data_IF_297340009620
#
_entry.id   IF_297340009620
#
_cell.length_a   1.000
_cell.length_b   1.000
_cell.length_c   1.000
_cell.angle_alpha   90.00
_cell.angle_beta   90.00
_cell.angle_gamma   90.00
#
_symmetry.space_group_name_H-M   'P 1'
#
loop_
_entity.id
_entity.type
_entity.pdbx_description
1 polymer ?
#
# COMPACT_ATOMS: atom_id res chain seq x y z
N UNK A 1 25.12 -10.47 -4.82
CA UNK A 1 24.44 -9.58 -5.60
C UNK A 1 23.13 -9.35 -4.96
N UNK A 2 22.80 -7.98 -5.61
CA UNK A 2 21.56 -7.29 -5.58
C UNK A 2 20.52 -8.47 -6.03
N UNK A 3 18.98 -8.46 -5.56
CA UNK A 3 17.93 -8.84 -5.93
C UNK A 3 17.23 -7.50 -5.72
N UNK A 4 16.82 -7.09 -7.34
CA UNK A 4 15.69 -5.98 -7.77
C UNK A 4 14.65 -6.29 -8.23
N UNK A 5 13.78 -6.00 -7.46
CA UNK A 5 12.44 -6.81 -8.09
C UNK A 5 11.38 -5.37 -8.11
N UNK A 6 10.38 -5.05 -9.37
CA UNK A 6 9.23 -3.91 -10.09
C UNK A 6 7.94 -4.37 -9.16
N UNK A 7 7.52 -3.26 -8.57
CA UNK A 7 6.34 -3.30 -7.77
C UNK A 7 5.28 -3.46 -8.43
N UNK A 8 5.23 -2.93 -9.97
CA UNK A 8 4.40 -2.90 -11.25
C UNK A 8 4.13 -4.37 -11.32
N UNK A 9 5.37 -5.27 -11.38
CA UNK A 9 5.42 -6.72 -12.01
C UNK A 9 4.80 -7.75 -10.97
N UNK A 10 4.87 -6.85 -9.84
CA UNK A 10 4.53 -7.84 -8.41
C UNK A 10 3.68 -6.83 -7.63
N UNK A 11 2.34 -6.80 -8.78
CA UNK A 11 1.05 -5.76 -8.05
C UNK A 11 0.76 -5.58 -6.56
N UNK A 12 0.87 -6.38 -5.95
CA UNK A 12 0.57 -6.75 -4.20
C UNK A 12 1.16 -7.52 -3.79
N UNK A 13 1.61 -7.42 -2.63
CA UNK A 13 2.77 -7.66 -1.55
C UNK A 13 2.23 -7.93 -0.59
N UNK A 14 2.72 -9.13 -0.21
CA UNK A 14 1.58 -9.75 1.48
C UNK A 14 3.12 -9.93 2.03
N UNK A 15 3.50 -9.50 3.05
CA UNK A 15 4.54 -9.51 3.86
C UNK A 15 3.95 -10.26 5.66
N UNK A 16 4.75 -11.13 5.99
CA UNK A 16 4.60 -11.28 7.40
C UNK A 16 5.95 -12.10 7.93
N UNK A 17 5.87 -11.84 9.22
CA UNK A 17 6.81 -11.96 10.24
C UNK A 17 6.70 -11.36 11.72
N UNK A 18 7.13 -12.34 12.45
CA UNK A 18 7.15 -12.43 13.99
C UNK A 18 7.55 -11.12 14.44
N UNK A 19 7.15 -10.51 15.38
CA UNK A 19 8.06 -9.20 16.31
C UNK A 19 9.51 -9.39 16.64
N UNK A 20 10.02 -7.94 16.06
CA UNK A 20 11.76 -7.87 16.02
C UNK A 20 12.11 -9.16 14.84
N UNK A 21 11.93 -9.63 14.13
CA UNK A 21 12.54 -10.59 13.29
C UNK A 21 13.07 -9.74 11.70
N UNK A 22 12.92 -8.39 11.92
CA UNK A 22 13.10 -7.67 10.17
C UNK A 22 11.37 -7.48 9.41
N UNK A 23 10.28 -7.78 9.86
CA UNK A 23 9.49 -6.99 9.01
C UNK A 23 9.27 -5.45 8.95
N UNK A 24 9.80 -4.46 9.61
CA UNK A 24 9.47 -3.33 9.92
C UNK A 24 10.79 -2.68 8.75
N UNK A 25 11.71 -3.36 9.36
CA UNK A 25 12.90 -2.57 9.06
C UNK A 25 12.90 -3.39 7.08
N UNK A 26 12.09 -4.49 6.48
CA UNK A 26 11.61 -4.58 5.71
C UNK A 26 10.35 -3.85 4.96
N UNK A 27 9.66 -3.35 5.15
CA UNK A 27 9.34 -2.26 5.11
C UNK A 27 9.51 -0.60 4.87
N UNK A 28 10.45 -0.32 5.30
CA UNK A 28 11.00 0.87 5.61
C UNK A 28 12.23 0.44 4.51
N UNK A 29 12.63 -0.48 3.59
CA UNK A 29 14.14 -0.52 2.86
C UNK A 29 13.06 -0.62 1.59
N UNK A 30 11.36 -1.22 1.38
CA UNK A 30 10.41 -0.88 0.12
C UNK A 30 10.48 0.44 0.10
N UNK A 31 9.94 1.07 1.15
CA UNK A 31 9.74 2.30 1.37
C UNK A 31 10.75 3.46 0.46
N UNK A 32 11.92 3.37 1.71
CA UNK A 32 12.86 4.07 0.81
C UNK A 32 13.68 4.60 -0.81
N UNK A 33 13.61 2.44 -0.75
CA UNK A 33 13.89 2.09 -2.31
C UNK A 33 12.96 3.42 -3.25
N UNK A 34 11.24 3.39 -2.37
CA UNK A 34 10.65 3.49 -3.56
C UNK A 34 10.78 5.39 -3.78
N UNK A 35 11.04 6.03 -2.67
CA UNK A 35 11.67 7.39 -2.25
C UNK A 35 12.82 8.11 -3.30
N UNK A 36 14.02 6.71 -2.84
CA UNK A 36 14.80 7.28 -4.09
C UNK A 36 14.22 7.24 -5.74
N UNK A 37 13.60 6.36 -5.86
CA UNK A 37 13.03 6.03 -7.35
C UNK A 37 12.58 7.00 -8.40
N UNK A 38 11.72 7.45 -7.36
CA UNK A 38 10.26 8.55 -7.98
C UNK A 38 10.35 9.56 -7.27
N UNK A 39 9.97 10.85 -8.63
CA UNK A 39 9.78 12.15 -8.18
C UNK A 39 8.02 12.11 -7.59
N UNK A 40 7.96 13.05 -6.69
CA UNK A 40 6.59 13.29 -6.06
C UNK A 40 5.53 12.86 -6.83
N UNK A 41 5.98 13.74 -7.98
CA UNK A 41 4.86 13.65 -9.31
C UNK A 41 4.08 12.35 -10.12
N UNK A 42 5.32 11.55 -9.58
CA UNK A 42 5.19 9.63 -10.15
C UNK A 42 4.58 8.85 -9.00
N UNK A 43 4.51 9.01 -7.44
CA UNK A 43 4.33 8.51 -6.89
C UNK A 43 3.79 8.88 -5.56
N UNK A 44 1.84 8.38 -4.91
CA UNK A 44 2.42 8.74 -3.67
C UNK A 44 1.72 7.41 -2.77
N UNK A 45 2.08 7.37 -1.87
CA UNK A 45 1.75 6.70 -0.80
C UNK A 45 0.32 6.94 0.04
N UNK A 46 -0.40 5.57 0.37
CA UNK A 46 -1.44 5.59 1.33
C UNK A 46 -0.90 4.92 2.54
N UNK A 47 -0.72 5.86 3.70
CA UNK A 47 -0.09 5.15 5.24
C UNK A 47 -1.14 4.45 5.73
N UNK A 48 -1.45 3.21 6.45
CA UNK A 48 -1.80 2.74 7.18
C UNK A 48 -1.18 2.52 8.63
N UNK A 49 -1.53 2.77 9.69
CA UNK A 49 -0.80 2.60 10.91
C UNK A 49 -1.86 2.26 11.66
N UNK A 50 -2.58 1.22 12.28
CA UNK A 50 -3.23 1.34 13.27
C UNK A 50 -2.43 1.30 14.67
N UNK A 51 -1.35 1.20 14.77
CA UNK A 51 -0.38 1.29 16.51
C UNK A 51 0.08 2.88 16.44
N UNK A 52 0.24 3.60 15.19
CA UNK A 52 0.56 4.64 15.66
C UNK A 52 2.17 4.89 15.87
N UNK A 53 3.14 3.75 15.51
CA UNK A 53 4.18 3.65 15.72
C UNK A 53 5.60 3.48 14.51
N UNK A 54 5.23 2.86 13.35
CA UNK A 54 6.33 2.22 12.23
C UNK A 54 6.12 3.63 11.11
N UNK A 55 4.94 3.85 10.78
CA UNK A 55 4.79 4.46 9.92
C UNK A 55 4.73 6.17 9.76
N UNK A 56 4.84 6.28 11.21
CA UNK A 56 4.86 8.18 11.78
C UNK A 56 5.64 8.81 11.29
N UNK A 57 6.88 8.12 10.86
CA UNK A 57 7.86 9.06 10.63
C UNK A 57 7.93 9.63 9.10
N UNK A 58 6.83 9.54 8.27
CA UNK A 58 7.07 9.70 7.07
C UNK A 58 5.87 10.79 6.85
N UNK A 59 5.41 11.58 7.80
CA UNK A 59 4.60 12.41 7.98
C UNK A 59 5.13 13.84 7.88
N UNK A 60 6.56 13.56 7.68
CA UNK A 60 6.98 15.11 7.26
C UNK A 60 7.41 15.37 5.91
N UNK A 61 6.96 14.39 5.08
CA UNK A 61 7.05 14.10 3.57
C UNK A 61 5.55 14.35 2.91
N UNK A 62 4.58 14.58 3.61
CA UNK A 62 3.02 14.63 3.34
C UNK A 62 2.33 15.16 1.95
N UNK A 63 3.58 16.63 1.91
CA UNK A 63 3.02 17.63 1.07
C UNK A 63 3.72 16.92 -0.39
N UNK A 64 4.34 15.93 -0.52
CA UNK A 64 5.59 15.41 -1.74
C UNK A 64 5.04 14.28 -1.87
N UNK A 65 4.42 13.14 -0.94
CA UNK A 65 4.50 11.73 -1.04
C UNK A 65 3.42 11.29 -0.63
N UNK A 66 2.36 11.90 0.18
CA UNK A 66 1.15 10.78 0.59
C UNK A 66 0.00 11.83 0.07
N UNK A 67 -0.88 10.95 0.20
CA UNK A 67 -2.35 11.01 -0.41
C UNK A 67 -3.19 10.63 0.79
N UNK A 68 -4.26 11.45 0.75
CA UNK A 68 -5.25 11.50 1.78
C UNK A 68 -6.93 11.69 1.50
N UNK A 69 -7.44 11.45 2.52
CA UNK A 69 -8.88 11.86 2.31
C UNK A 69 -8.87 13.31 2.41
N UNK A 70 -10.41 13.79 1.32
CA UNK A 70 -10.46 15.35 1.71
C UNK A 70 -10.88 15.60 3.55
N UNK A 71 -10.35 16.54 3.86
CA UNK A 71 -10.55 17.58 5.34
C UNK A 71 -10.12 16.63 6.22
N UNK A 72 -9.13 16.03 6.06
CA UNK A 72 -8.50 15.05 7.15
C UNK A 72 -7.35 15.99 7.76
N UNK A 73 -7.18 16.12 8.59
CA UNK A 73 -5.73 16.65 9.26
C UNK A 73 -5.04 15.41 9.26
N UNK A 74 -4.83 14.33 9.42
CA UNK A 74 -3.88 13.29 9.82
C UNK A 74 -3.68 12.72 7.95
N UNK A 75 -2.12 13.00 7.76
CA UNK A 75 -2.42 11.87 6.52
C UNK A 75 -1.79 10.56 6.65
N UNK A 76 -1.21 10.00 7.76
CA UNK A 76 -1.03 9.15 8.43
C UNK A 76 -2.52 8.43 9.22
N UNK A 77 -2.96 7.10 8.71
CA UNK A 77 -4.24 6.93 8.80
C UNK A 77 -4.11 5.63 9.92
N UNK A 78 -4.73 5.97 11.06
CA UNK A 78 -4.69 5.08 12.27
C UNK A 78 -6.15 4.70 12.86
N UNK A 79 -6.88 5.48 12.43
CA UNK A 79 -8.38 4.73 13.12
C UNK A 79 -9.13 3.91 11.83
N UNK A 80 -10.00 3.31 12.61
CA UNK A 80 -10.38 1.94 11.52
C UNK A 80 -11.42 2.46 10.52
N UNK A 81 -12.41 2.95 10.83
CA UNK A 81 -13.46 3.77 10.44
C UNK A 81 -12.63 4.55 8.97
N UNK A 82 -11.78 5.59 9.75
CA UNK A 82 -11.47 6.16 8.29
C UNK A 82 -10.74 5.29 7.09
N UNK A 83 -9.80 4.19 7.77
CA UNK A 83 -8.87 3.16 7.28
C UNK A 83 -10.48 2.64 6.15
N UNK A 84 -11.32 2.22 5.94
CA UNK A 84 -12.57 1.88 5.50
C UNK A 84 -13.23 3.05 4.87
N UNK A 85 -13.17 4.41 5.26
CA UNK A 85 -13.27 5.21 4.34
C UNK A 85 -12.34 5.25 3.03
N UNK A 86 -11.19 4.66 3.49
CA UNK A 86 -9.99 5.29 2.62
C UNK A 86 -10.18 4.40 1.15
N UNK A 87 -10.39 3.16 1.58
CA UNK A 87 -10.46 2.01 1.23
C UNK A 87 -11.40 2.13 0.24
N UNK A 88 -12.51 2.24 0.39
CA UNK A 88 -13.99 2.96 -0.39
C UNK A 88 -13.51 4.09 -1.69
N UNK A 89 -12.65 5.12 -0.54
CA UNK A 89 -12.22 6.36 -1.78
C UNK A 89 -11.10 5.59 -2.66
N UNK A 90 -10.29 4.67 -2.32
CA UNK A 90 -9.12 4.62 -3.20
C UNK A 90 -10.35 2.87 -4.71
N UNK A 91 -11.04 2.37 -3.81
CA UNK A 91 -12.10 2.43 -5.28
C UNK A 91 -12.86 3.06 -6.53
N UNK A 92 -13.23 3.97 -5.49
CA UNK A 92 -13.53 5.55 -6.11
C UNK A 92 -12.58 5.48 -6.81
N UNK A 93 -11.33 5.88 -6.40
CA UNK A 93 -10.29 6.74 -7.20
C UNK A 93 -10.25 5.64 -8.44
N UNK A 94 -10.21 4.49 -8.48
CA UNK A 94 -9.81 2.89 -9.19
C UNK A 94 -10.53 3.05 -10.33
N UNK A 95 -12.18 3.07 -9.95
CA UNK A 95 -13.03 3.16 -11.15
C UNK A 95 -13.19 4.66 -11.86
N UNK A 96 -13.05 5.63 -11.70
CA UNK A 96 -12.63 6.96 -11.87
C UNK A 96 -11.26 7.00 -13.08
N UNK A 97 -10.19 6.20 -12.52
CA UNK A 97 -9.14 5.89 -13.38
C UNK A 97 -9.18 5.12 -14.36
N UNK A 98 -10.11 3.98 -14.54
CA UNK A 98 -10.70 3.11 -15.41
C UNK A 98 -11.25 3.96 -16.26
N UNK A 99 -12.66 5.07 -15.90
CA UNK A 99 -13.41 5.62 -16.89
C UNK A 99 -12.07 6.71 -18.17
N UNK A 100 -11.08 7.44 -17.34
CA UNK A 100 -9.99 8.43 -17.51
C UNK A 100 -9.64 7.33 -19.18
N UNK A 101 -8.94 6.00 -18.40
CA UNK A 101 -8.27 5.56 -19.44
C UNK A 101 -9.05 5.00 -20.73
N UNK A 102 -10.71 4.55 -20.58
CA UNK A 102 -11.59 3.81 -21.68
C UNK A 102 -11.65 5.35 -22.48
N UNK A 103 -11.99 6.27 -21.95
CA UNK A 103 -11.72 7.73 -22.98
C UNK A 103 -10.63 8.22 -23.91
N UNK A 104 -9.60 7.66 -23.10
CA UNK A 104 -8.61 7.94 -23.74
C UNK A 104 -7.87 7.02 -25.19
N UNK A 105 -8.70 6.00 -24.55
CA UNK A 105 -7.99 4.25 -25.54
C UNK A 105 -7.00 3.65 -25.07
N UNK A 106 -6.56 3.74 -23.93
CA UNK A 106 -5.40 3.39 -23.55
C UNK A 106 -5.97 2.21 -22.21
N UNK A 107 -4.99 0.80 -22.02
CA UNK A 107 -5.09 0.23 -21.78
C UNK A 107 -4.40 -0.62 -20.28
N UNK A 108 -3.28 0.44 -20.00
CA UNK A 108 -2.67 0.77 -18.79
C UNK A 108 -2.31 1.97 -17.93
N UNK A 109 -1.95 2.43 -17.18
CA UNK A 109 -1.21 3.58 -16.63
C UNK A 109 -0.20 4.41 -17.78
N UNK A 110 0.58 3.18 -17.91
CA UNK A 110 1.74 3.69 -18.40
C UNK A 110 1.39 3.93 -19.74
N UNK A 111 0.66 3.37 -21.10
CA UNK A 111 -0.18 4.02 -21.85
C UNK A 111 -0.57 5.27 -22.28
N UNK A 112 -1.40 5.46 -20.54
CA UNK A 112 -1.86 6.80 -20.67
C UNK A 112 -1.22 8.10 -19.90
N UNK A 113 -0.45 7.63 -19.08
CA UNK A 113 0.66 9.15 -19.32
C UNK A 113 1.58 9.48 -20.10
N UNK A 114 2.12 8.49 -20.64
CA UNK A 114 2.69 8.78 -22.19
C UNK A 114 1.70 9.51 -23.03
N UNK A 115 0.62 9.15 -22.93
CA UNK A 115 -0.54 9.94 -24.08
C UNK A 115 -0.72 11.12 -23.60
N UNK A 116 -0.87 11.40 -22.10
CA UNK A 116 -0.94 12.59 -21.51
C UNK A 116 0.26 13.34 -21.72
N UNK A 117 1.77 13.09 -21.15
CA UNK A 117 2.87 14.40 -21.44
C UNK A 117 3.32 14.14 -22.80
N UNK A 118 2.53 13.19 -24.11
CA UNK A 118 2.64 14.21 -25.14
C UNK A 118 1.83 14.84 -25.58
N UNK A 119 0.99 15.20 -24.78
CA UNK A 119 0.04 16.95 -25.03
C UNK A 119 -1.40 16.18 -25.98
N UNK A 120 -1.31 14.51 -25.72
CA UNK A 120 -2.52 14.37 -26.65
C UNK A 120 -3.86 13.71 -25.66
N UNK A 121 -3.79 14.17 -24.72
CA UNK A 121 -5.29 14.40 -23.70
C UNK A 121 -5.56 15.77 -23.46
N UNK A 122 -7.15 15.78 -23.10
CA UNK A 122 -7.80 17.17 -23.17
C UNK A 122 -7.73 17.66 -21.63
N UNK A 123 -6.91 18.43 -20.86
CA UNK A 123 -7.33 18.78 -19.39
C UNK A 123 -8.68 19.06 -19.12
N UNK A 124 -9.34 19.73 -19.96
CA UNK A 124 -10.48 20.07 -19.68
C UNK A 124 -11.47 18.91 -19.66
N UNK A 125 -11.62 17.99 -20.29
CA UNK A 125 -12.39 16.69 -20.21
C UNK A 125 -11.74 16.02 -18.85
N UNK A 126 -11.13 16.35 -17.57
CA UNK A 126 -10.48 15.51 -16.41
C UNK A 126 -9.48 14.87 -17.00
N UNK A 127 -8.47 15.02 -18.11
CA UNK A 127 -7.42 14.06 -17.76
C UNK A 127 -6.36 14.69 -17.32
N UNK A 128 -5.42 13.92 -16.66
CA UNK A 128 -4.05 14.47 -15.78
C UNK A 128 -3.14 13.38 -15.59
N UNK A 129 -2.21 13.94 -15.34
CA UNK A 129 -0.70 12.99 -15.04
C UNK A 129 -1.77 12.04 -13.76
N UNK A 130 -1.39 10.76 -13.73
CA UNK A 130 -1.77 9.84 -12.65
C UNK A 130 -0.68 9.29 -12.36
N UNK A 131 -0.49 9.47 -10.54
CA UNK A 131 0.81 9.18 -9.95
C UNK A 131 0.37 7.44 -9.57
N UNK A 132 1.47 6.58 -9.87
CA UNK A 132 0.89 5.39 -8.76
C UNK A 132 0.79 6.07 -7.50
N UNK A 133 -0.30 5.25 -7.10
CA UNK A 133 -0.36 4.97 -5.34
C UNK A 133 -0.19 3.60 -5.07
N UNK A 134 0.88 3.50 -3.78
CA UNK A 134 0.67 2.69 -3.09
C UNK A 134 0.67 2.60 -1.84
N UNK A 135 -0.60 1.45 -1.53
CA UNK A 135 -1.33 1.21 -0.07
C UNK A 135 -0.39 0.91 0.83
N UNK A 136 0.09 0.84 1.91
CA UNK A 136 0.84 0.44 2.58
C UNK A 136 0.03 0.16 4.33
N UNK A 137 -0.25 -1.33 4.45
CA UNK A 137 -1.21 -1.25 5.87
C UNK A 137 -0.09 -2.05 6.59
N UNK A 138 0.48 -1.73 7.85
CA UNK A 138 1.51 -2.00 8.86
C UNK A 138 1.10 -3.16 9.58
N UNK A 139 -0.45 -3.09 9.64
CA UNK A 139 -0.42 -4.16 10.48
C UNK A 139 -1.84 -4.68 10.27
N UNK A 140 -2.20 -5.34 9.71
CA UNK A 140 -3.12 -5.82 8.71
C UNK A 140 -4.32 -6.68 9.80
N UNK A 141 -4.02 -7.38 10.62
CA UNK A 141 -4.69 -8.11 11.53
C UNK A 141 -5.24 -7.06 12.63
N UNK A 142 -5.07 -6.40 13.19
CA UNK A 142 -5.47 -5.05 13.56
C UNK A 142 -6.72 -4.97 13.31
N UNK A 143 -6.64 -4.24 11.82
CA UNK A 143 -8.12 -4.26 11.28
C UNK A 143 -8.88 -5.09 10.67
N UNK A 144 -8.31 -6.13 10.45
CA UNK A 144 -9.75 -7.57 10.07
C UNK A 144 -10.20 -7.86 11.43
N UNK A 145 -9.41 -7.26 12.59
CA UNK A 145 -9.95 -8.42 14.08
C UNK A 145 -11.27 -6.85 14.51
N UNK A 146 -11.14 -5.94 13.77
CA UNK A 146 -11.71 -4.35 14.33
C UNK A 146 -13.02 -4.46 13.40
N UNK A 147 -12.75 -4.78 12.16
CA UNK A 147 -14.14 -4.57 10.87
C UNK A 147 -14.26 -5.16 10.04
N UNK A 148 -13.36 -7.08 9.90
CA UNK A 148 -13.37 -7.52 9.31
C UNK A 148 -13.92 -7.50 8.27
N UNK A 149 -14.69 -7.52 7.15
CA UNK A 149 -15.04 -7.75 5.93
C UNK A 149 -15.58 -6.73 5.14
N UNK A 150 -15.28 -5.24 6.61
CA UNK A 150 -15.47 -4.05 5.53
C UNK A 150 -13.80 -3.61 5.11
N UNK A 151 -13.36 -4.19 5.50
CA UNK A 151 -11.59 -4.03 5.52
C UNK A 151 -11.35 -4.77 4.28
N UNK A 152 -11.42 -6.47 4.19
CA UNK A 152 -11.18 -7.45 3.30
C UNK A 152 -11.64 -7.32 2.40
N UNK A 153 -12.57 -6.67 1.80
CA UNK A 153 -13.76 -7.03 0.74
C UNK A 153 -13.36 -5.43 -0.21
N UNK A 154 -12.63 -4.87 -0.03
CA UNK A 154 -12.45 -3.19 -0.16
C UNK A 154 -10.74 -3.43 -1.03
N UNK A 155 -10.09 -4.37 0.23
CA UNK A 155 -8.93 -4.70 -0.40
C UNK A 155 -9.03 -6.16 -1.20
N UNK A 156 -9.83 -6.89 -1.10
CA UNK A 156 -9.72 -7.83 -2.79
C UNK A 156 -10.20 -7.35 -3.48
N UNK A 157 -10.94 -6.41 -3.64
CA UNK A 157 -11.70 -5.33 -5.49
C UNK A 157 -10.30 -4.63 -5.56
N UNK A 158 -9.55 -3.76 -4.91
CA UNK A 158 -8.34 -3.19 -5.50
C UNK A 158 -7.49 -4.41 -5.83
N UNK A 159 -6.98 -5.25 -5.00
CA UNK A 159 -6.24 -6.58 -5.19
C UNK A 159 -6.16 -7.18 -6.24
N UNK A 160 -7.68 -7.40 -7.14
CA UNK A 160 -8.30 -7.84 -8.33
C UNK A 160 -8.09 -6.93 -9.47
N UNK A 161 -7.94 -5.73 -9.30
CA UNK A 161 -8.67 -4.85 -10.61
C UNK A 161 -7.56 -3.28 -10.36
N UNK A 162 -6.43 -3.04 -9.27
CA UNK A 162 -6.11 -2.10 -9.66
C UNK A 162 -4.85 -1.87 -10.00
N UNK A 163 -4.49 -2.86 -10.89
CA UNK A 163 -2.74 -3.14 -11.40
C UNK A 163 -2.97 -2.29 -12.30
N UNK A 164 -3.66 -2.39 -13.42
CA UNK A 164 -3.38 -1.63 -14.57
C UNK A 164 -3.48 -0.29 -14.32
N UNK A 165 -4.35 0.22 -13.61
CA UNK A 165 -4.71 1.33 -13.22
C UNK A 165 -3.71 2.20 -12.52
N UNK A 166 -2.44 1.77 -12.10
CA UNK A 166 -1.26 2.11 -10.84
C UNK A 166 -2.06 2.08 -9.32
N UNK A 167 -2.64 1.49 -9.12
CA UNK A 167 -2.24 1.49 -7.48
C UNK A 167 -1.95 0.15 -6.63
N UNK A 168 -1.31 -0.46 -6.08
CA UNK A 168 -0.92 -1.47 -6.08
C UNK A 168 -0.69 -1.36 -4.00
N UNK A 169 -0.55 -2.41 -3.88
CA UNK A 169 -0.73 -2.73 -2.49
C UNK A 169 -0.02 -3.17 -1.08
N UNK A 170 0.63 -2.99 -0.27
CA UNK A 170 1.26 -3.46 0.42
C UNK A 170 0.64 -3.86 1.88
N UNK A 171 0.05 -5.00 2.41
CA UNK A 171 -0.66 -5.37 3.62
C UNK A 171 0.73 -6.01 4.26
N UNK A 172 0.66 -5.94 5.26
CA UNK A 172 1.79 -6.52 6.64
C UNK A 172 1.54 -7.08 7.87
N UNK A 173 1.75 -8.22 8.16
CA UNK A 173 1.22 -8.54 9.78
C UNK A 173 1.94 -8.91 10.52
N UNK A 174 2.09 -8.94 11.61
CA UNK A 174 2.43 -10.06 12.51
C UNK A 174 2.21 -11.23 12.75
N UNK A 175 1.19 -11.39 12.76
CA UNK A 175 -0.08 -12.70 13.10
C UNK A 175 -0.54 -13.36 11.89
N UNK A 176 0.14 -14.00 11.19
CA UNK A 176 -0.02 -14.79 9.92
C UNK A 176 -0.96 -16.05 10.12
N UNK A 177 -2.15 -15.69 10.63
CA UNK A 177 -2.65 -16.92 10.87
C UNK A 177 -4.19 -16.49 9.87
N UNK A 178 -4.86 -18.36 9.96
CA UNK A 178 -5.79 -18.35 8.79
C UNK A 178 -6.60 -17.34 8.97
N UNK A 179 -6.99 -17.00 9.73
CA UNK A 179 -8.30 -16.17 10.17
C UNK A 179 -7.78 -14.55 9.82
N UNK A 180 -6.96 -14.07 9.58
CA UNK A 180 -6.47 -13.03 9.39
C UNK A 180 -5.79 -13.18 7.86
N UNK A 181 -4.84 -14.24 7.21
CA UNK A 181 -4.54 -14.40 5.96
C UNK A 181 -5.84 -15.28 4.94
N UNK A 182 -6.74 -14.88 4.95
CA UNK A 182 -7.51 -15.66 4.14
C UNK A 182 -7.37 -16.06 2.97
N UNK A 183 -8.74 -17.02 2.44
CA UNK A 183 -8.38 -17.50 1.28
C UNK A 183 -8.41 -16.66 0.12
N UNK A 184 -9.60 -15.77 0.45
CA UNK A 184 -9.93 -14.46 -0.66
C UNK A 184 -8.72 -13.23 -0.62
N UNK A 185 -7.65 -13.29 0.73
CA UNK A 185 -6.65 -12.09 0.58
C UNK A 185 -5.52 -13.01 -0.12
N UNK A 186 -5.28 -14.29 0.19
CA UNK A 186 -4.11 -15.27 -0.52
C UNK A 186 -4.36 -15.79 -2.47
N UNK A 187 -5.42 -15.82 -2.58
CA UNK A 187 -5.47 -15.36 -3.85
C UNK A 187 -5.14 -14.38 -4.91
N UNK A 188 -5.61 -13.18 -4.00
CA UNK A 188 -4.94 -11.94 -4.88
C UNK A 188 -4.24 -11.50 -4.54
N UNK A 189 -2.85 -11.65 -3.75
CA UNK A 189 -1.62 -11.16 -3.82
C UNK A 189 -0.51 -12.55 -3.42
N UNK A 190 -0.02 -12.35 -5.09
CA UNK A 190 1.14 -13.54 -6.22
C UNK A 190 2.15 -13.23 -4.94
N UNK A 191 2.44 -12.20 -4.77
CA UNK A 191 3.96 -11.58 -4.32
C UNK A 191 4.19 -11.89 -2.38
N UNK A 192 4.41 -12.54 -2.33
CA UNK A 192 4.36 -12.94 -0.41
C UNK A 192 6.54 -12.76 0.23
N UNK A 193 6.23 -11.66 1.09
CA UNK A 193 7.51 -12.14 1.68
C UNK A 193 6.88 -12.62 3.27
N UNK A 194 7.99 -13.50 3.59
CA UNK A 194 7.62 -14.19 5.15
C UNK A 194 9.42 -13.42 5.41
N UNK A 195 9.39 -13.07 6.68
CA UNK A 195 9.94 -13.13 7.61
C UNK A 195 10.40 -14.07 8.59
N UNK A 196 11.07 -14.44 9.57
CA UNK A 196 11.12 -15.60 10.63
C UNK A 196 9.54 -15.25 11.28
N UNK A 197 9.04 -16.50 11.24
CA UNK A 197 7.63 -16.85 11.62
C UNK A 197 7.74 -18.02 12.68
N UNK A 198 6.79 -18.09 14.03
CA UNK A 198 7.17 -18.57 14.92
C UNK A 198 7.19 -20.04 15.03
N UNK A 199 5.87 -20.70 14.15
CA UNK A 199 6.00 -21.96 13.26
C UNK A 199 6.03 -22.46 11.73
N UNK A 200 5.57 -23.71 11.79
CA UNK A 200 5.58 -24.17 10.57
C UNK A 200 4.47 -23.51 9.86
N UNK A 201 3.06 -23.87 10.86
CA UNK A 201 1.48 -23.59 9.97
C UNK A 201 1.73 -22.28 9.66
N UNK A 202 2.42 -21.11 10.20
CA UNK A 202 2.46 -19.97 10.37
C UNK A 202 3.02 -19.84 8.85
N UNK A 203 4.39 -20.40 8.37
CA UNK A 203 4.87 -20.57 6.86
C UNK A 203 4.76 -20.75 6.04
N UNK A 204 3.24 -22.01 6.42
CA UNK A 204 2.40 -22.34 5.27
C UNK A 204 1.49 -21.29 4.95
N UNK A 205 0.72 -20.87 6.15
CA UNK A 205 -0.40 -19.70 5.94
C UNK A 205 0.59 -18.29 4.92
N UNK A 206 1.67 -17.71 4.86
CA UNK A 206 1.83 -16.81 3.95
C UNK A 206 2.95 -17.53 2.83
N UNK A 207 3.47 -18.31 2.86
CA UNK A 207 4.08 -19.20 1.68
C UNK A 207 3.29 -20.67 1.17
N UNK A 208 2.50 -20.96 1.53
CA UNK A 208 2.18 -22.20 1.06
C UNK A 208 3.03 -23.31 1.11
N UNK A 209 4.39 -23.04 2.31
CA UNK A 209 5.49 -23.97 2.07
C UNK A 209 5.95 -23.60 3.79
N UNK A 210 6.34 -24.38 4.72
CA UNK A 210 7.57 -24.44 5.25
C UNK A 210 8.59 -23.58 5.21
N UNK A 211 9.47 -23.76 5.63
CA UNK A 211 10.61 -22.59 5.75
C UNK A 211 10.72 -21.19 6.43
N UNK A 212 10.07 -20.65 6.48
CA UNK A 212 10.00 -19.17 7.45
C UNK A 212 10.73 -19.25 8.68
N UNK A 213 9.98 -20.41 9.25
CA UNK A 213 10.24 -21.03 11.20
C UNK A 213 11.50 -21.20 11.16
N UNK A 214 12.53 -21.86 9.92
CA UNK A 214 13.68 -21.83 10.16
C UNK A 214 14.50 -20.97 9.57
N UNK A 215 14.19 -19.43 9.03
CA UNK A 215 14.94 -18.40 9.15
C UNK A 215 16.09 -17.71 10.35
N UNK A 216 16.96 -16.95 10.34
CA UNK A 216 17.88 -17.00 11.30
C UNK A 216 17.24 -15.44 11.99
N UNK A 217 16.45 -15.01 11.50
CA UNK A 217 15.32 -13.55 12.09
C UNK A 217 16.82 -12.41 11.51
N UNK A 218 16.46 -11.23 12.10
CA UNK A 218 17.06 -10.08 11.62
C UNK A 218 17.23 -9.82 10.40
N UNK A 219 16.05 -9.83 9.40
CA UNK A 219 15.82 -9.29 7.94
C UNK A 219 16.02 -10.49 7.00
N UNK A 220 16.36 -12.16 7.99
CA UNK A 220 16.74 -13.05 7.13
C UNK A 220 15.32 -13.38 6.17
N UNK A 221 14.85 -13.48 4.99
CA UNK A 221 13.41 -13.73 4.44
C UNK A 221 13.44 -14.44 3.26
N UNK A 222 12.60 -14.81 3.24
CA UNK A 222 11.34 -15.62 2.39
C UNK A 222 10.53 -15.05 0.84
N UNK A 223 11.16 -15.05 -0.09
CA UNK A 223 10.04 -14.17 -1.05
C UNK A 223 10.07 -15.22 -2.44
N UNK A 224 8.15 -15.27 -2.37
CA UNK A 224 7.48 -16.01 -2.53
C UNK A 224 6.82 -15.24 -4.36
N UNK A 225 7.38 -15.52 -5.84
CA UNK A 225 6.70 -15.22 -6.51
C UNK A 225 7.00 -15.88 -7.72
N UNK A 226 5.18 -16.27 -8.48
CA UNK A 226 5.74 -17.06 -9.44
C UNK A 226 5.68 -18.85 -8.91
N UNK A 227 5.43 -18.92 -8.15
CA UNK A 227 5.86 -20.73 -7.60
C UNK A 227 7.49 -20.62 -7.51
N UNK A 228 7.94 -19.48 -7.23
CA UNK A 228 9.22 -19.40 -6.94
C UNK A 228 9.61 -19.03 -5.62
N UNK A 229 10.85 -19.29 -4.49
CA UNK A 229 10.98 -18.90 -3.31
C UNK A 229 12.26 -18.80 -3.75
N UNK A 230 12.59 -17.83 -2.95
CA UNK A 230 14.15 -17.06 -3.11
C UNK A 230 14.49 -16.78 -1.74
N UNK A 231 15.50 -17.15 -0.82
CA UNK A 231 15.77 -16.62 0.13
C UNK A 231 16.99 -15.17 0.18
N UNK A 232 16.29 -14.25 1.20
CA UNK A 232 16.99 -13.07 0.68
C UNK A 232 17.57 -12.77 2.02
N UNK A 233 18.18 -11.92 1.99
CA UNK A 233 18.93 -10.74 3.62
C UNK A 233 18.59 -9.14 2.92
N UNK A 234 17.39 -9.09 3.65
CA UNK A 234 16.86 -7.98 3.85
C UNK A 234 17.46 -6.71 4.06
N UNK A 235 17.97 -5.62 3.41
CA UNK A 235 19.15 -4.57 3.72
C UNK A 235 18.61 -3.68 5.01
N UNK A 236 19.37 -3.74 5.79
CA UNK A 236 18.75 -2.77 7.26
C UNK A 236 18.95 -1.68 6.98
N UNK A 237 17.96 -0.94 7.15
CA UNK A 237 17.26 0.37 7.11
C UNK A 237 16.46 0.94 8.30
N UNK A 238 17.18 1.56 9.13
CA UNK A 238 16.50 1.78 10.49
C UNK A 238 16.12 3.30 10.51
N UNK A 239 15.50 3.52 11.49
CA UNK A 239 14.99 5.01 11.81
C UNK A 239 15.76 5.93 11.70
N UNK A 240 17.00 6.19 12.29
CA UNK A 240 17.68 7.24 11.90
C UNK A 240 17.84 7.54 10.29
N UNK A 241 18.00 6.62 9.35
CA UNK A 241 17.81 6.34 7.60
C UNK A 241 16.59 6.69 7.34
N UNK A 242 15.61 6.54 7.58
CA UNK A 242 13.96 7.03 7.52
C UNK A 242 14.09 8.43 7.74
N UNK A 243 14.60 8.62 9.21
CA UNK A 243 14.32 10.15 9.64
C UNK A 243 15.02 10.94 8.69
N UNK A 244 16.53 10.42 8.35
CA UNK A 244 17.01 11.67 7.15
C UNK A 244 17.07 11.54 6.28
N UNK A 245 15.96 10.85 5.33
CA UNK A 245 15.58 10.64 3.89
C UNK A 245 14.14 11.38 4.32
N UNK A 246 13.30 11.40 5.11
CA UNK A 246 12.30 11.81 5.22
C UNK A 246 12.38 13.77 5.47
N UNK A 247 13.10 13.58 6.49
CA UNK A 247 13.51 15.16 6.33
C UNK A 247 14.78 15.97 5.44
N UNK A 248 15.00 15.51 4.36
CA UNK A 248 15.97 15.76 3.37
C UNK A 248 14.65 15.88 2.25
N UNK A 249 13.91 15.13 2.07
CA UNK A 249 12.32 15.32 0.98
C UNK A 249 11.77 16.33 2.06
N UNK A 250 11.33 16.43 3.08
CA UNK A 250 10.32 17.74 3.79
C UNK A 250 10.85 18.72 3.65
N UNK A 251 12.40 18.84 3.68
CA UNK A 251 12.95 20.24 3.86
C UNK A 251 12.86 20.96 2.28
N UNK A 252 12.72 20.47 1.31
CA UNK A 252 12.26 20.88 -0.47
C UNK A 252 10.40 21.26 -0.34
N UNK A 253 10.65 22.14 -1.42
CA UNK A 253 9.20 22.68 -1.60
C UNK A 253 8.69 21.69 -2.39
N UNK A 254 7.08 21.22 -1.43
CA UNK A 254 6.45 20.39 -1.73
C UNK A 254 5.31 20.91 -2.52
N UNK A 255 3.86 20.48 -3.14
CA UNK A 255 2.88 20.76 -3.09
C UNK A 255 2.38 21.36 -2.33
N UNK A 256 0.82 22.36 -2.79
CA UNK A 256 0.50 23.25 -1.62
C UNK A 256 -0.63 21.75 -0.57
N UNK A 257 -0.59 20.75 -0.74
CA UNK A 257 -0.96 20.29 0.09
C UNK A 257 -1.23 18.50 -0.09
N UNK A 258 -1.54 17.42 0.86
CA UNK A 258 -1.21 16.03 0.25
C UNK A 258 -1.72 15.63 -1.25
N UNK A 259 -1.73 14.89 -2.03
CA UNK A 259 -2.98 14.02 -2.95
C UNK A 259 -4.04 14.23 -2.34
N UNK A 260 -5.23 14.57 -2.49
CA UNK A 260 -6.89 14.35 -2.58
C UNK A 260 -7.09 13.18 -2.93
N UNK A 261 -7.44 11.83 -2.68
CA UNK A 261 -8.57 11.08 -2.93
C UNK A 261 -9.62 11.54 -2.99
N UNK A 262 -10.16 10.86 -3.93
CA UNK A 262 -12.06 11.10 -4.07
C UNK A 262 -12.67 11.10 -2.42
N UNK A 263 -13.91 12.01 -2.30
CA UNK A 263 -14.82 12.08 -1.23
C UNK A 263 -15.21 10.64 -1.34
N UNK A 264 -15.59 9.84 0.05
CA UNK A 264 -16.35 8.92 0.07
C UNK A 264 -17.40 9.00 1.47
N UNK A 265 -18.86 8.66 1.21
CA UNK A 265 -19.95 9.71 1.77
C UNK A 265 -20.27 7.75 2.01
N UNK A 266 -20.33 7.43 3.85
CA UNK A 266 -21.01 6.39 4.12
C UNK A 266 -22.85 6.97 4.07
N UNK A 267 -23.60 5.87 2.94
CA UNK A 267 -25.06 6.76 3.01
C UNK A 267 -25.66 5.89 4.33
N UNK A 268 -25.52 5.11 4.86
CA UNK A 268 -26.04 5.20 6.62
C UNK A 268 -26.03 6.65 7.52
N UNK A 269 -24.54 7.42 7.57
CA UNK A 269 -24.21 8.56 7.83
C UNK A 269 -25.24 9.83 7.19
N UNK A 270 -25.78 9.68 5.83
CA UNK A 270 -26.73 10.48 5.20
C UNK A 270 -27.77 10.34 6.32
N UNK A 271 -28.53 8.75 5.97
CA UNK A 271 -30.05 8.53 5.95
C UNK A 271 -30.01 9.12 7.81
N UNK A 272 -28.91 9.41 8.70
CA UNK A 272 -29.50 10.06 10.13
C UNK A 272 -29.21 11.26 10.01
N UNK A 273 -28.93 12.06 9.33
CA UNK A 273 -28.90 13.57 9.09
C UNK A 273 -30.11 13.97 8.01
N UNK A 274 -31.00 13.01 7.37
CA UNK A 274 -32.40 13.52 7.27
C UNK A 274 -33.56 13.74 8.12
N UNK A 275 -33.41 12.58 9.51
CA UNK A 275 -34.03 12.47 10.70
C UNK A 275 -33.96 13.61 11.91
N UNK A 276 -32.61 14.46 11.38
CA UNK A 276 -32.53 15.49 12.63
C UNK A 276 -32.99 16.95 12.16
N UNK A 277 -33.40 16.98 10.42
CA UNK A 277 -33.90 18.32 10.49
C UNK A 277 -34.89 18.67 10.55
#
# INVERSE_FOLDING_TARGET
>A
DNFIVDLATMPHLLMAGATGQGKSVGLNAILVSLLYKKHPSQLKFVLVDPKKVELSLYRVIEKHFLAKLPGEEESIITDTKKVVYTLNALCIEMDNRYDLLKEAGCRNIKEYNEKFTARKLNPEKGHQYLPFIVLVVDEFADLIMTAGKEVEMPIARLAQLARAIGIHLIIATQRPSVNIITGTIKANFPARIAFKVSSKIDSRTILDAGGAEQLIGKGDMLVSYNGEITRLQCAFVDTPEVDAVCEFIGNQKGYPQAFLLPEYVDEKEMEGRDFDA
#
